data_IF_872663085439
#
_entry.id   IF_872663085439
#
_cell.length_a   1.000
_cell.length_b   1.000
_cell.length_c   1.000
_cell.angle_alpha   90.00
_cell.angle_beta   90.00
_cell.angle_gamma   90.00
#
_symmetry.space_group_name_H-M   'P 1'
#
loop_
_entity.id
_entity.type
_entity.pdbx_description
1 polymer ?
#
# COMPACT_ATOMS: atom_id res chain seq x y z
N UNK A 1 3.11 5.47 -17.51
CA UNK A 1 2.06 4.50 -17.91
C UNK A 1 1.61 4.14 -18.98
N UNK A 2 2.09 5.14 -20.36
CA UNK A 2 1.92 4.59 -21.83
C UNK A 2 2.65 3.31 -21.84
N UNK A 3 3.88 2.97 -21.68
CA UNK A 3 4.41 2.27 -21.33
C UNK A 3 3.94 0.98 -21.19
N UNK A 4 3.39 0.85 -20.09
CA UNK A 4 2.32 -0.35 -19.42
C UNK A 4 1.61 -0.68 -20.34
N UNK A 5 0.71 0.23 -20.94
CA UNK A 5 -0.51 0.62 -21.96
C UNK A 5 -0.20 -0.08 -23.20
N UNK A 6 0.81 0.58 -23.75
CA UNK A 6 1.67 -0.46 -24.68
C UNK A 6 2.18 -1.31 -24.44
N UNK A 7 3.10 -1.97 -23.96
CA UNK A 7 3.63 -3.38 -23.39
C UNK A 7 2.39 -4.27 -23.05
N UNK A 8 1.40 -4.54 -22.55
CA UNK A 8 0.35 -5.17 -21.98
C UNK A 8 -0.84 -5.23 -23.40
N UNK A 9 -0.50 -4.42 -24.11
CA UNK A 9 -2.21 -3.67 -25.09
C UNK A 9 -1.25 -4.42 -26.43
N UNK A 10 0.19 -4.48 -26.83
CA UNK A 10 0.73 -4.60 -27.96
C UNK A 10 0.94 -5.90 -28.21
N UNK A 11 1.79 -6.53 -27.14
CA UNK A 11 2.81 -7.93 -26.81
C UNK A 11 1.64 -8.86 -26.08
N UNK A 12 1.36 -8.63 -25.13
CA UNK A 12 0.32 -9.37 -24.33
C UNK A 12 -1.32 -9.98 -25.56
N UNK A 13 -1.48 -9.05 -26.10
CA UNK A 13 -2.88 -9.01 -27.35
C UNK A 13 -3.79 -9.35 -26.66
N UNK A 14 -3.97 -9.02 -25.09
CA UNK A 14 -5.13 -8.95 -23.79
C UNK A 14 -6.35 -8.51 -24.94
N UNK A 15 -7.46 -9.01 -24.82
CA UNK A 15 -8.91 -9.07 -25.45
C UNK A 15 -9.71 -8.20 -24.74
N UNK A 16 -9.23 -7.96 -23.56
CA UNK A 16 -9.97 -7.24 -22.49
C UNK A 16 -10.42 -6.22 -23.02
N UNK A 17 -11.62 -5.85 -23.00
CA UNK A 17 -12.32 -4.09 -23.09
C UNK A 17 -11.88 -3.45 -22.03
N UNK A 18 -11.32 -2.31 -22.26
CA UNK A 18 -10.69 -1.37 -21.36
C UNK A 18 -9.53 -2.03 -20.33
N UNK A 19 -8.88 -2.46 -20.84
CA UNK A 19 -7.65 -2.95 -20.00
C UNK A 19 -6.90 -2.14 -19.81
N UNK A 20 -6.84 -1.02 -19.81
CA UNK A 20 -5.86 0.41 -19.76
C UNK A 20 -6.40 0.92 -18.47
N UNK A 21 -7.77 0.83 -17.94
CA UNK A 21 -8.05 1.53 -17.12
C UNK A 21 -8.19 0.29 -15.55
N UNK A 22 -8.48 -0.82 -16.06
CA UNK A 22 -7.81 -2.08 -15.37
C UNK A 22 -6.46 -1.52 -15.12
N UNK A 23 -5.25 -1.85 -15.95
CA UNK A 23 -3.38 -1.68 -15.11
C UNK A 23 -3.94 -0.18 -14.56
N UNK A 24 -4.57 0.54 -15.02
CA UNK A 24 -4.19 2.14 -13.98
C UNK A 24 -5.00 1.41 -12.61
N UNK A 25 -6.05 1.11 -12.40
CA UNK A 25 -6.42 0.91 -10.94
C UNK A 25 -5.16 0.08 -10.48
N UNK A 26 -4.72 -0.79 -11.11
CA UNK A 26 -3.55 -1.48 -9.89
C UNK A 26 -2.96 -1.22 -9.72
N UNK A 27 -1.98 -0.33 -10.77
CA UNK A 27 -0.94 0.47 -10.80
C UNK A 27 -0.97 1.55 -9.29
N UNK A 28 -2.01 2.14 -9.22
CA UNK A 28 -2.75 2.94 -8.03
C UNK A 28 -3.10 2.38 -6.75
N UNK A 29 -2.97 1.62 -6.61
CA UNK A 29 -3.23 0.67 -5.53
C UNK A 29 -1.90 0.31 -4.74
N UNK A 30 -1.10 -0.36 -6.48
CA UNK A 30 -0.16 -1.13 -5.73
C UNK A 30 0.99 0.11 -5.14
N UNK A 31 0.97 1.46 -5.70
CA UNK A 31 1.53 2.52 -5.55
C UNK A 31 1.49 2.95 -4.38
N UNK A 32 0.40 2.76 -3.82
CA UNK A 32 -0.17 3.44 -2.67
C UNK A 32 0.20 2.59 -1.29
N UNK A 33 0.64 0.92 -2.18
CA UNK A 33 1.10 -0.26 -1.02
C UNK A 33 2.86 0.18 -1.01
N UNK A 34 3.11 0.34 -1.59
CA UNK A 34 4.63 0.02 -2.06
C UNK A 34 4.92 1.64 -1.23
N UNK A 35 4.72 2.90 -2.08
CA UNK A 35 5.20 4.17 -1.25
C UNK A 35 4.79 4.13 0.55
N UNK A 36 3.69 3.60 1.24
CA UNK A 36 3.00 3.20 2.39
C UNK A 36 4.21 2.42 3.00
N UNK A 37 4.28 1.71 2.64
CA UNK A 37 5.36 0.57 3.22
C UNK A 37 7.05 1.11 3.62
N UNK A 38 7.37 1.63 2.04
CA UNK A 38 8.83 2.39 1.69
C UNK A 38 9.19 3.33 2.82
N UNK A 39 8.01 4.44 3.29
CA UNK A 39 7.96 5.59 3.82
C UNK A 39 8.38 5.03 5.25
N UNK A 40 7.53 3.84 5.86
CA UNK A 40 7.28 3.71 7.02
C UNK A 40 8.76 3.13 7.99
N UNK A 41 9.47 2.40 6.59
CA UNK A 41 11.17 1.99 7.21
C UNK A 41 12.10 3.38 7.95
N UNK A 42 11.30 4.08 6.75
CA UNK A 42 12.51 5.68 7.34
C UNK A 42 12.03 6.32 8.02
N UNK A 43 10.61 6.57 8.23
CA UNK A 43 9.49 7.35 8.96
C UNK A 43 10.07 8.21 10.61
N UNK A 44 10.97 7.29 11.53
CA UNK A 44 11.72 7.69 12.41
C UNK A 44 12.92 8.57 12.55
N UNK A 45 14.13 7.76 11.44
CA UNK A 45 15.10 8.72 10.98
C UNK A 45 14.89 10.22 10.40
N UNK A 46 13.65 10.17 9.66
CA UNK A 46 13.23 11.05 9.18
C UNK A 46 12.51 12.59 9.68
N UNK A 47 11.93 12.12 10.81
CA UNK A 47 11.27 13.05 11.71
C UNK A 47 11.90 12.87 13.07
N UNK A 48 13.18 12.70 13.23
CA UNK A 48 14.06 12.19 13.99
C UNK A 48 13.67 13.88 15.07
N UNK A 49 13.84 15.02 14.46
CA UNK A 49 14.02 16.30 15.35
C UNK A 49 12.64 16.89 15.83
N UNK A 50 11.66 16.07 14.91
CA UNK A 50 10.48 15.96 16.29
C UNK A 50 10.31 15.06 16.74
N UNK A 51 10.38 13.88 16.79
CA UNK A 51 10.43 12.66 17.69
C UNK A 51 11.18 12.76 19.11
N UNK A 52 12.66 13.84 19.19
CA UNK A 52 13.21 13.82 19.87
C UNK A 52 12.57 14.80 20.61
N UNK A 53 12.21 15.82 20.76
CA UNK A 53 11.14 17.24 21.44
C UNK A 53 9.61 16.84 21.57
N UNK A 54 9.33 16.23 21.22
CA UNK A 54 7.28 15.61 21.47
C UNK A 54 7.75 14.66 21.52
N UNK A 55 6.74 13.81 22.46
CA UNK A 55 6.37 12.57 22.88
C UNK A 55 5.30 12.21 22.07
N UNK A 56 5.53 11.83 20.63
CA UNK A 56 4.28 11.73 20.06
C UNK A 56 4.61 9.72 20.01
N UNK A 57 3.27 9.48 19.67
CA UNK A 57 2.71 7.53 19.77
C UNK A 57 3.45 7.43 18.09
N UNK A 58 4.44 6.67 18.06
CA UNK A 58 5.07 6.33 16.76
C UNK A 58 4.17 5.76 15.78
N UNK A 59 2.64 5.06 15.99
CA UNK A 59 1.88 4.62 14.99
C UNK A 59 0.99 5.82 14.79
N UNK A 60 0.68 7.39 14.96
CA UNK A 60 0.63 8.62 14.43
C UNK A 60 1.25 9.20 13.31
N UNK A 61 2.25 8.30 13.29
CA UNK A 61 2.82 9.02 12.67
C UNK A 61 3.08 8.29 11.00
N UNK A 62 2.75 6.70 11.42
CA UNK A 62 2.48 5.98 10.19
C UNK A 62 1.11 6.47 9.86
N UNK A 63 -0.36 6.94 10.68
CA UNK A 63 -1.31 7.24 10.06
C UNK A 63 -1.39 8.28 9.03
N UNK A 64 -0.36 9.51 9.59
CA UNK A 64 0.07 10.75 8.97
C UNK A 64 0.54 10.66 7.39
N UNK A 65 1.49 10.04 7.09
CA UNK A 65 1.92 9.63 6.40
C UNK A 65 0.81 8.45 5.24
N UNK A 66 0.41 7.45 5.46
CA UNK A 66 -0.62 6.61 5.18
C UNK A 66 -1.84 7.53 4.43
N UNK A 67 -2.45 8.99 5.50
CA UNK A 67 -2.88 9.56 4.83
C UNK A 67 -2.72 10.61 4.00
N UNK A 68 -1.63 11.08 3.81
CA UNK A 68 -1.33 11.73 2.62
C UNK A 68 -1.07 10.88 1.47
N UNK A 69 -0.67 9.63 1.54
CA UNK A 69 -0.38 8.47 -0.04
C UNK A 69 -2.09 7.98 -0.23
N UNK A 70 -3.10 8.28 0.84
CA UNK A 70 -4.41 7.75 0.74
C UNK A 70 -5.10 8.88 -0.29
N UNK A 71 -4.61 10.50 0.26
CA UNK A 71 -5.24 11.20 -0.42
C UNK A 71 -4.56 11.77 -1.90
N UNK A 72 -3.41 11.18 -2.35
CA UNK A 72 -3.12 11.14 -3.41
C UNK A 72 -3.47 9.98 -4.40
N UNK A 73 -4.22 8.83 -3.57
CA UNK A 73 -4.40 7.84 -4.25
C UNK A 73 -5.59 7.99 -4.26
N UNK A 74 -6.10 8.74 -3.74
CA UNK A 74 -8.20 9.21 -4.48
C UNK A 74 -8.15 10.34 -5.71
N UNK A 75 -7.01 11.01 -5.38
CA UNK A 75 -6.81 12.04 -6.84
C UNK A 75 -6.53 11.21 -8.01
N UNK A 76 -5.72 10.05 -7.61
CA UNK A 76 -5.49 8.73 -9.08
C UNK A 76 -6.95 8.54 -9.26
N UNK A 77 -7.66 8.16 -8.49
CA UNK A 77 -9.01 7.73 -8.60
C UNK A 77 -10.11 8.19 -9.04
N UNK A 78 -9.91 9.42 -8.81
CA UNK A 78 -10.56 9.99 -9.83
C UNK A 78 -10.19 10.76 -11.01
N UNK A 79 -9.17 10.43 -11.40
CA UNK A 79 -8.75 10.18 -12.85
C UNK A 79 -9.10 8.92 -13.62
N UNK A 80 -9.25 8.18 -12.85
CA UNK A 80 -9.78 6.58 -13.51
C UNK A 80 -11.26 7.23 -13.46
N UNK A 81 -11.91 7.54 -12.71
CA UNK A 81 -13.23 7.54 -12.93
C UNK A 81 -13.54 8.94 -14.17
N UNK A 82 -12.65 9.73 -14.75
CA UNK A 82 -12.47 10.46 -15.84
C UNK A 82 -12.84 9.71 -16.80
N UNK A 83 -11.36 8.74 -16.88
CA UNK A 83 -11.36 7.82 -17.69
C UNK A 83 -12.74 6.94 -18.20
N UNK A 84 -13.48 6.39 -17.43
CA UNK A 84 -14.76 5.61 -17.42
C UNK A 84 -15.73 6.55 -18.01
N UNK A 85 -15.92 7.47 -17.68
CA UNK A 85 -16.96 7.91 -18.01
C UNK A 85 -16.67 9.00 -19.47
N UNK A 86 -15.04 8.72 -19.86
CA UNK A 86 -15.16 9.10 -21.61
C UNK A 86 -15.11 7.83 -22.46
N UNK A 87 -14.66 6.57 -22.02
CA UNK A 87 -14.95 5.61 -22.86
C UNK A 87 -16.53 4.73 -22.27
N UNK A 88 -16.87 5.19 -21.76
CA UNK A 88 -18.81 4.64 -21.26
C UNK A 88 -19.03 3.45 -20.94
N UNK A 89 -17.75 3.27 -20.02
CA UNK A 89 -17.73 1.88 -19.44
C UNK A 89 -19.20 1.75 -18.70
N UNK A 90 -19.82 0.76 -18.61
CA UNK A 90 -20.69 0.07 -18.02
C UNK A 90 -20.81 0.02 -16.45
N UNK A 91 -20.89 0.78 -15.69
CA UNK A 91 -20.96 0.56 -14.12
C UNK A 91 -22.18 -0.06 -14.05
N UNK A 92 -21.40 -1.02 -13.50
CA UNK A 92 -22.16 -2.40 -12.48
C UNK A 92 -21.92 -2.43 -10.81
N UNK A 93 -23.15 -2.77 -10.51
CA UNK A 93 -23.08 -2.70 -8.62
C UNK A 93 -21.98 -3.58 -8.23
N UNK A 94 -20.93 -4.44 -9.12
CA UNK A 94 -19.86 -4.74 -8.71
C UNK A 94 -19.02 -3.85 -8.15
N UNK A 95 -19.16 -2.63 -8.80
CA UNK A 95 -18.09 -1.31 -7.74
C UNK A 95 -18.53 -0.82 -6.93
N UNK A 96 -19.57 -1.66 -6.18
CA UNK A 96 -19.33 -1.34 -4.49
C UNK A 96 -18.65 -2.44 -3.67
N UNK A 97 -18.25 -3.43 -4.50
CA UNK A 97 -17.01 -4.22 -3.99
C UNK A 97 -16.03 -3.59 -3.92
N UNK A 98 -15.62 -2.52 -4.55
CA UNK A 98 -14.77 -1.84 -4.78
C UNK A 98 -14.45 -1.09 -3.09
N UNK A 99 -15.09 -0.73 -2.35
CA UNK A 99 -14.64 -0.15 -1.18
C UNK A 99 -14.38 -0.76 -0.06
N UNK A 100 -15.19 -2.33 0.27
CA UNK A 100 -14.37 -3.39 1.17
C UNK A 100 -13.19 -4.01 0.71
N UNK A 101 -12.40 -4.09 -0.77
CA UNK A 101 -11.01 -4.48 -1.44
C UNK A 101 -10.27 -2.99 -0.81
N UNK A 102 -10.61 -2.01 -0.95
CA UNK A 102 -10.14 -0.69 -0.29
C UNK A 102 -9.35 -0.58 1.47
N UNK A 103 -10.60 -0.93 2.01
CA UNK A 103 -10.68 -1.07 3.82
C UNK A 103 -9.63 -2.51 3.59
N UNK A 104 -9.97 -3.31 3.20
CA UNK A 104 -8.73 -4.04 3.58
C UNK A 104 -7.12 -3.82 3.32
N UNK A 105 -6.85 -3.50 1.97
CA UNK A 105 -5.66 -2.86 1.65
C UNK A 105 -5.37 -1.81 2.55
N UNK A 106 -5.93 -0.84 3.16
CA UNK A 106 -5.19 -0.06 4.17
C UNK A 106 -5.18 -0.97 5.43
N UNK A 107 -6.07 -1.51 5.70
CA UNK A 107 -5.87 -2.44 7.25
C UNK A 107 -4.37 -3.18 6.93
N UNK A 108 -3.91 -3.77 6.08
CA UNK A 108 -3.06 -4.32 5.60
C UNK A 108 -1.92 -3.91 5.82
N UNK A 109 -2.02 -2.69 5.04
CA UNK A 109 -0.60 -2.27 4.65
C UNK A 109 -0.31 -1.18 6.33
N UNK A 110 -1.54 -0.69 6.99
CA UNK A 110 -1.09 -0.28 8.10
C UNK A 110 -0.24 -1.43 9.20
N UNK A 111 -0.73 -2.41 8.99
CA UNK A 111 -0.30 -3.84 9.80
C UNK A 111 1.50 -3.72 9.58
N UNK A 112 1.61 -4.09 8.28
CA UNK A 112 2.95 -4.48 7.46
C UNK A 112 3.59 -2.88 8.00
N UNK A 113 3.01 -1.62 7.71
CA UNK A 113 3.95 -0.44 8.17
C UNK A 113 4.40 -0.34 9.38
N UNK A 114 3.31 -0.75 10.71
CA UNK A 114 3.93 -0.74 11.93
C UNK A 114 5.07 -1.93 12.17
N UNK A 115 5.56 -2.94 11.49
CA UNK A 115 6.30 -3.87 11.74
C UNK A 115 7.19 -3.30 10.97
N UNK A 116 7.63 -2.90 9.65
CA UNK A 116 8.38 -2.38 8.92
C UNK A 116 8.66 -1.32 9.99
N UNK A 117 8.21 -0.07 10.26
CA UNK A 117 8.64 1.11 11.46
C UNK A 117 9.84 0.41 12.33
N UNK A 118 9.13 -0.62 12.80
CA UNK A 118 9.91 -1.17 14.34
C UNK A 118 11.22 -1.90 13.68
N UNK A 119 11.16 -2.59 13.02
CA UNK A 119 12.90 -3.45 11.89
C UNK A 119 13.63 -2.04 11.68
N UNK A 120 13.12 -1.14 10.89
CA UNK A 120 13.95 0.17 9.98
C UNK A 120 14.66 0.76 10.98
N UNK A 121 14.12 0.99 12.18
CA UNK A 121 15.30 1.54 13.26
C UNK A 121 16.43 0.90 13.72
N UNK A 122 16.19 -0.45 13.39
CA UNK A 122 17.34 -1.18 13.82
C UNK A 122 18.67 -1.92 12.89
N UNK A 123 17.82 -1.59 11.37
CA UNK A 123 18.39 -2.33 10.16
C UNK A 123 18.78 -0.79 9.09
N UNK A 124 19.59 -0.27 9.27
CA UNK A 124 19.88 0.67 8.27
C UNK A 124 19.68 0.50 6.74
N UNK A 125 20.01 -0.74 6.24
CA UNK A 125 19.44 -1.26 4.89
C UNK A 125 18.13 -2.08 4.38
N UNK A 126 17.40 -1.92 5.29
CA UNK A 126 16.29 -2.57 5.23
C UNK A 126 15.40 -2.05 4.09
N UNK A 127 15.18 -0.35 3.91
CA UNK A 127 14.94 0.27 2.85
C UNK A 127 15.13 -0.35 1.02
N UNK A 128 16.44 -0.63 1.35
CA UNK A 128 16.82 -1.06 -0.13
C UNK A 128 16.26 -2.42 -0.34
N UNK A 129 16.58 -3.60 0.88
CA UNK A 129 16.27 -4.82 0.78
C UNK A 129 14.67 -4.61 0.48
N UNK A 130 13.80 -4.01 1.06
CA UNK A 130 12.37 -3.69 1.37
C UNK A 130 11.89 -3.55 -0.20
N UNK A 131 12.42 -2.25 -0.97
CA UNK A 131 12.61 -2.04 -2.05
C UNK A 131 12.83 -3.17 -3.23
N UNK A 132 13.49 -3.77 -3.26
CA UNK A 132 13.96 -5.05 -4.03
C UNK A 132 12.92 -6.02 -3.85
N UNK A 133 12.42 -6.60 -2.89
CA UNK A 133 11.39 -7.53 -2.57
C UNK A 133 10.13 -6.89 -2.79
N UNK A 134 9.55 -5.75 -2.93
CA UNK A 134 8.64 -4.92 -3.09
C UNK A 134 8.47 -5.11 -4.54
N UNK A 135 9.65 -4.70 -5.66
CA UNK A 135 9.51 -5.13 -6.91
C UNK A 135 9.61 -6.62 -7.47
N UNK A 136 10.25 -7.56 -6.52
CA UNK A 136 9.36 -8.77 -6.87
C UNK A 136 8.57 -9.22 -6.53
N UNK A 137 7.59 -8.70 -5.56
CA UNK A 137 5.92 -8.77 -5.33
C UNK A 137 5.34 -8.38 -6.42
N UNK A 138 5.41 -7.30 -7.01
CA UNK A 138 4.86 -7.01 -8.10
C UNK A 138 4.62 -7.78 -8.93
N UNK A 139 5.96 -8.54 -9.67
CA UNK A 139 6.10 -9.10 -11.08
C UNK A 139 5.30 -10.90 -10.26
N UNK A 140 5.08 -11.15 -9.12
CA UNK A 140 4.29 -12.73 -8.29
C UNK A 140 3.04 -11.73 -8.51
N UNK A 141 2.41 -10.65 -8.22
CA UNK A 141 1.47 -10.51 -8.06
C UNK A 141 0.16 -10.53 -9.45
N UNK A 142 0.96 -10.60 -10.39
CA UNK A 142 0.37 -10.45 -11.69
C UNK A 142 -0.21 -11.88 -12.09
N UNK A 143 0.39 -13.20 -11.37
CA UNK A 143 0.34 -14.18 -11.22
C UNK A 143 -1.11 -14.75 -10.57
N UNK A 144 -0.84 -13.89 -9.12
CA UNK A 144 -1.98 -14.39 -8.51
C UNK A 144 -3.47 -14.48 -8.31
N UNK A 145 -3.75 -13.69 -9.21
CA UNK A 145 -5.07 -12.12 -9.44
C UNK A 145 -6.56 -13.09 -9.01
N UNK A 146 -6.07 -14.42 -9.59
CA UNK A 146 -7.41 -15.26 -9.93
C UNK A 146 -7.74 -16.02 -8.07
N UNK A 147 -6.74 -15.77 -7.43
CA UNK A 147 -6.65 -16.48 -6.20
C UNK A 147 -7.78 -15.74 -5.09
N UNK A 148 -7.45 -13.93 -5.03
CA UNK A 148 -7.36 -13.33 -4.34
C UNK A 148 -9.15 -12.92 -3.91
N UNK A 149 -10.18 -12.65 -5.02
CA UNK A 149 -11.45 -12.66 -5.02
C UNK A 149 -12.64 -13.87 -3.96
N UNK A 150 -11.88 -15.14 -3.91
CA UNK A 150 -12.54 -16.03 -3.16
C UNK A 150 -12.15 -15.98 -1.53
N UNK A 151 -11.41 -15.13 -1.04
CA UNK A 151 -10.76 -15.20 0.02
C UNK A 151 -10.46 -13.79 0.70
N UNK A 152 -11.06 -12.57 0.23
CA UNK A 152 -11.22 -11.17 0.99
C UNK A 152 -11.60 -11.10 2.36
N UNK A 153 -12.23 -12.05 2.95
CA UNK A 153 -12.90 -11.89 3.87
C UNK A 153 -11.00 -12.85 5.16
N UNK A 154 -10.98 -13.20 4.87
CA UNK A 154 -9.62 -14.05 5.41
C UNK A 154 -8.74 -13.30 5.29
N UNK A 155 -7.91 -12.69 3.71
CA UNK A 155 -6.96 -11.51 4.02
C UNK A 155 -7.51 -10.41 4.93
N UNK A 156 -8.65 -9.73 5.14
CA UNK A 156 -9.23 -8.71 6.05
C UNK A 156 -8.64 -9.07 7.46
N UNK A 157 -9.12 -10.44 7.89
CA UNK A 157 -8.99 -10.69 9.41
C UNK A 157 -7.24 -11.16 9.05
N UNK A 158 -6.22 -11.59 8.34
CA UNK A 158 -5.41 -11.50 8.52
C UNK A 158 -4.46 -9.91 8.71
N UNK A 159 -5.20 -9.25 7.48
CA UNK A 159 -4.73 -7.79 8.17
C UNK A 159 -4.85 -7.46 9.68
N UNK A 160 -5.86 -7.41 10.13
CA UNK A 160 -6.55 -7.26 11.43
C UNK A 160 -5.26 -7.21 12.50
N UNK A 161 -5.12 -8.51 12.63
CA UNK A 161 -4.63 -9.59 13.22
C UNK A 161 -3.03 -9.11 13.09
N UNK A 162 -2.49 -9.41 11.71
CA UNK A 162 -0.82 -8.38 11.71
C UNK A 162 -0.93 -7.03 12.27
N UNK A 163 -2.08 -5.84 12.17
CA UNK A 163 -2.33 -4.49 12.46
C UNK A 163 -2.49 -4.63 13.98
N UNK A 164 -2.91 -5.53 14.66
CA UNK A 164 -2.77 -5.51 16.36
C UNK A 164 -1.61 -5.98 16.46
N UNK A 165 -0.93 -7.16 16.09
CA UNK A 165 0.66 -7.70 16.56
C UNK A 165 1.28 -6.05 16.23
N UNK A 166 1.91 -5.79 15.00
CA UNK A 166 2.42 -4.20 14.87
C UNK A 166 2.31 -3.29 16.07
N UNK A 167 1.10 -2.81 16.17
CA UNK A 167 1.01 -1.95 17.14
C UNK A 167 1.33 -2.40 18.58
N UNK A 168 0.78 -3.67 19.10
CA UNK A 168 1.23 -4.05 20.39
C UNK A 168 2.95 -4.06 20.16
N UNK A 169 3.75 -4.50 19.22
CA UNK A 169 5.50 -4.77 19.55
C UNK A 169 5.99 -3.02 19.16
N UNK A 170 5.26 -1.98 18.60
CA UNK A 170 5.74 -0.79 18.88
C UNK A 170 5.83 -0.62 20.28
N UNK A 171 3.93 -0.42 21.09
CA UNK A 171 4.07 0.05 22.20
C UNK A 171 5.37 -0.57 23.09
N UNK A 172 5.33 -1.86 23.23
CA UNK A 172 6.14 -2.74 23.88
C UNK A 172 7.99 -2.44 23.85
N UNK A 173 8.09 -1.80 22.61
CA UNK A 173 9.87 -1.77 22.44
C UNK A 173 9.91 -0.23 22.24
N UNK A 174 8.82 1.13 22.85
CA UNK A 174 9.12 2.15 22.87
C UNK A 174 9.91 2.85 23.04
N UNK A 175 10.72 2.28 24.38
CA UNK A 175 11.66 3.20 25.00
C UNK A 175 13.10 2.48 24.55
N UNK A 176 12.83 1.35 23.87
CA UNK A 176 14.65 1.19 22.84
C UNK A 176 14.39 1.85 21.77
N UNK A 177 13.69 2.62 21.10
CA UNK A 177 14.10 3.88 19.92
C UNK A 177 14.49 5.22 20.26
N UNK A 178 14.16 5.29 21.78
CA UNK A 178 14.91 6.42 22.33
C UNK A 178 16.35 6.23 22.53
N UNK A 179 17.35 5.48 23.01
CA UNK A 179 18.35 4.78 22.71
C UNK A 179 19.22 4.84 21.68
N UNK A 180 18.65 4.61 20.08
CA UNK A 180 18.86 4.43 18.80
C UNK A 180 18.68 5.79 18.04
N UNK A 181 18.10 6.66 18.24
CA UNK A 181 17.77 8.06 17.78
C UNK A 181 18.71 9.11 18.58
#
# INVERSE_FOLDING_TARGET
MLIYVFMFGYVFKSKLQYFAIFIFIGITLWDFFNKSLLQSVKLIKSNKPIVSKVYIPKFILIFVKMGVNGFKMCISLLIVVAMMIVWRVPVTWNVLYFIPIMMTLVVIVFGFACFLLHYGVFVEDLSNVLNIALRFLFYLTGVFWNIMDRLLLLWFVIGLIISILGVRKIYKNENSYVKVI
#
